data_IF_133153371121
#
_entry.id   IF_133153371121
#
_cell.length_a   1.000
_cell.length_b   1.000
_cell.length_c   1.000
_cell.angle_alpha   90.00
_cell.angle_beta   90.00
_cell.angle_gamma   90.00
#
_symmetry.space_group_name_H-M   'P 1'
#
loop_
_entity.id
_entity.type
_entity.pdbx_description
1 polymer ?
#
# COMPACT_ATOMS: atom_id res chain seq x y z
N UNK A 1 12.41 8.52 4.05
CA UNK A 1 12.74 7.26 4.09
C UNK A 1 12.45 6.16 3.04
N UNK A 2 12.58 5.17 3.06
CA UNK A 2 11.95 3.97 2.30
C UNK A 2 10.27 4.23 2.63
N UNK A 3 9.41 4.54 1.47
CA UNK A 3 8.12 5.01 2.01
C UNK A 3 7.57 3.70 1.19
N UNK A 4 6.20 3.14 1.48
CA UNK A 4 5.23 1.80 0.30
C UNK A 4 3.96 2.57 0.42
N UNK A 5 3.44 3.74 0.71
CA UNK A 5 2.25 4.45 0.55
C UNK A 5 2.46 6.05 0.16
N UNK A 6 1.92 6.36 -1.16
CA UNK A 6 2.24 7.71 -1.58
C UNK A 6 1.26 8.70 -0.08
N UNK A 7 2.12 9.93 0.47
CA UNK A 7 1.16 10.59 1.38
C UNK A 7 0.33 11.39 1.27
N UNK A 8 -0.31 10.90 0.30
CA UNK A 8 -2.30 11.26 -0.03
C UNK A 8 -2.74 10.62 -0.66
N UNK A 9 -3.73 9.60 0.00
CA UNK A 9 -4.91 8.69 -0.44
C UNK A 9 -6.48 9.68 -0.59
N UNK A 10 -6.88 9.40 -1.85
CA UNK A 10 -8.62 10.09 -1.90
C UNK A 10 -9.34 9.43 -1.01
N UNK A 11 -10.57 9.66 -0.83
CA UNK A 11 -11.16 8.73 0.07
C UNK A 11 -12.53 8.91 -0.76
N UNK A 12 -13.60 7.97 -1.50
CA UNK A 12 -14.87 7.87 -2.00
C UNK A 12 -15.89 8.17 -1.47
N UNK A 13 -16.05 9.34 -1.86
CA UNK A 13 -17.42 9.87 -1.62
C UNK A 13 -18.65 9.07 -0.81
N UNK A 14 -19.07 8.28 -1.75
CA UNK A 14 -19.74 7.24 -1.55
C UNK A 14 -20.05 6.26 -0.46
N UNK A 15 -18.89 5.99 -0.44
CA UNK A 15 -18.14 4.96 -0.16
C UNK A 15 -17.69 4.99 1.19
N UNK A 16 -16.84 5.85 1.52
CA UNK A 16 -16.31 6.06 2.18
C UNK A 16 -15.06 5.69 2.91
N UNK A 17 -14.38 4.82 1.37
CA UNK A 17 -13.34 3.70 1.84
C UNK A 17 -12.06 4.64 0.74
N UNK A 18 -11.32 4.43 0.86
CA UNK A 18 -9.61 5.09 0.50
C UNK A 18 -9.74 4.22 -0.99
N UNK A 19 -9.59 4.99 -1.95
CA UNK A 19 -10.09 4.76 -3.23
C UNK A 19 -8.80 4.67 -3.84
N UNK A 20 -8.85 3.40 -4.47
CA UNK A 20 -7.30 2.81 -5.19
C UNK A 20 -6.02 3.05 -4.50
N UNK A 21 -6.00 2.76 -3.49
CA UNK A 21 -4.65 2.70 -2.29
C UNK A 21 -3.45 2.25 -2.92
N UNK A 22 -2.56 2.90 -3.18
CA UNK A 22 -1.04 2.92 -4.01
C UNK A 22 0.20 3.58 -3.26
N UNK A 23 1.36 3.06 -4.19
CA UNK A 23 2.31 3.89 -3.31
C UNK A 23 3.58 2.97 -4.01
N UNK A 24 5.09 3.92 -3.94
CA UNK A 24 5.44 3.81 -4.94
C UNK A 24 6.15 2.19 -4.03
N UNK A 25 6.82 1.64 -4.71
CA UNK A 25 7.28 0.20 -4.84
C UNK A 25 8.70 0.04 -4.92
N UNK A 26 9.33 0.72 -4.03
CA UNK A 26 10.75 0.49 -3.83
C UNK A 26 11.35 -0.32 -2.32
N UNK A 27 12.71 -0.47 -2.19
CA UNK A 27 13.16 -1.53 -0.98
C UNK A 27 13.19 -0.17 -0.35
N UNK A 28 14.15 -0.75 0.89
CA UNK A 28 14.62 -0.39 2.02
C UNK A 28 16.32 0.88 1.82
N UNK A 29 16.15 1.20 0.53
CA UNK A 29 17.26 1.63 -0.20
C UNK A 29 16.64 2.64 -1.02
N UNK A 30 15.28 2.72 -1.16
CA UNK A 30 14.85 3.75 -2.06
C UNK A 30 15.00 3.54 -4.00
N UNK A 31 15.61 2.24 -3.85
CA UNK A 31 15.33 1.96 -5.25
C UNK A 31 13.71 1.07 -5.97
N UNK A 32 13.58 1.58 -6.80
CA UNK A 32 12.56 0.97 -7.34
C UNK A 32 12.11 -0.15 -8.00
N UNK A 33 11.10 -1.05 -7.85
CA UNK A 33 11.38 -2.10 -8.35
C UNK A 33 11.02 -2.09 -9.94
N UNK A 34 11.80 -2.98 -11.13
CA UNK A 34 12.95 -4.02 -10.21
C UNK A 34 14.39 -3.58 -10.58
N UNK A 35 14.54 -2.03 -10.26
CA UNK A 35 15.95 -1.81 -10.63
C UNK A 35 16.52 -2.32 -9.61
N UNK A 36 16.19 -2.35 -8.43
CA UNK A 36 16.64 -3.68 -6.57
C UNK A 36 17.48 -4.93 -7.55
N UNK A 37 16.82 -5.13 -8.45
CA UNK A 37 16.97 -6.75 -9.10
C UNK A 37 16.16 -7.69 -8.26
N UNK A 38 14.81 -7.01 -7.86
CA UNK A 38 13.36 -7.88 -7.38
C UNK A 38 12.87 -7.52 -7.92
N UNK A 39 11.54 -9.05 -7.87
CA UNK A 39 10.82 -9.43 -8.02
C UNK A 39 9.37 -9.15 -7.65
N UNK A 40 8.65 -8.06 -7.43
CA UNK A 40 7.18 -8.70 -6.42
C UNK A 40 6.40 -9.79 -6.88
N UNK A 41 5.90 -10.75 -5.35
CA UNK A 41 5.36 -11.53 -5.80
C UNK A 41 4.15 -10.91 -5.10
N UNK A 42 3.67 -10.25 -3.75
CA UNK A 42 2.35 -9.86 -3.34
C UNK A 42 2.86 -8.90 -2.35
N UNK A 43 1.64 -8.20 -2.55
CA UNK A 43 1.62 -7.05 -1.48
C UNK A 43 0.29 -6.85 -1.01
N UNK A 44 0.32 -7.35 0.36
CA UNK A 44 -0.83 -6.62 1.37
C UNK A 44 -1.00 -5.43 1.90
N UNK A 45 -1.67 -4.37 1.85
CA UNK A 45 -1.81 -3.11 2.27
C UNK A 45 -3.69 -2.63 3.18
N UNK A 46 -2.91 -2.00 4.24
CA UNK A 46 -3.87 -1.74 5.19
C UNK A 46 -4.17 -0.16 5.14
N UNK A 47 -5.14 0.49 5.45
CA UNK A 47 -5.00 1.88 5.87
C UNK A 47 -5.93 1.61 7.87
N UNK A 48 -5.17 2.75 8.16
CA UNK A 48 -5.93 2.88 9.87
C UNK A 48 -6.29 3.68 9.94
N UNK A 49 -7.32 4.06 10.94
CA UNK A 49 -7.75 5.71 11.07
C UNK A 49 -7.86 5.96 12.53
N UNK A 50 -7.03 6.15 13.48
CA UNK A 50 -7.55 6.29 14.37
C UNK A 50 -8.68 7.38 14.96
N UNK A 51 -9.17 8.38 14.27
CA UNK A 51 -10.06 9.34 15.16
C UNK A 51 -11.27 8.69 14.28
N UNK A 52 -11.73 7.77 13.97
CA UNK A 52 -12.74 7.03 13.05
C UNK A 52 -13.05 5.97 13.18
N UNK A 53 -11.77 5.18 13.99
CA UNK A 53 -11.58 3.56 14.36
C UNK A 53 -11.81 2.87 12.76
N UNK A 54 -11.65 3.29 11.70
CA UNK A 54 -11.98 3.01 10.25
C UNK A 54 -10.68 2.20 9.59
N UNK A 55 -11.04 1.06 9.02
CA UNK A 55 -9.66 -0.01 8.60
C UNK A 55 -10.26 -0.41 6.85
N UNK A 56 -9.19 -0.51 6.69
CA UNK A 56 -9.34 -1.43 5.11
C UNK A 56 -8.39 -1.68 4.89
N UNK A 57 -8.48 -3.23 4.32
CA UNK A 57 -7.40 -3.71 3.95
C UNK A 57 -7.30 -4.11 2.25
N UNK A 58 -6.34 -4.38 0.92
CA UNK A 58 -6.20 -4.54 0.10
C UNK A 58 -4.71 -5.21 -0.12
N UNK A 59 -5.19 -6.62 -0.94
CA UNK A 59 -4.13 -6.70 -1.21
C UNK A 59 -3.62 -7.13 -3.11
N UNK A 60 -2.07 -6.84 -3.61
CA UNK A 60 -2.22 -6.77 -4.67
C UNK A 60 -1.08 -8.40 -5.35
N UNK A 61 -1.46 -9.10 -6.17
CA UNK A 61 -0.26 -10.37 -6.62
C UNK A 61 0.00 -10.26 -8.28
N UNK A 62 -0.76 -9.39 -8.60
CA UNK A 62 -0.27 -9.36 -10.14
C UNK A 62 -0.51 -8.02 -11.03
N UNK A 63 -0.34 -7.29 -12.18
CA UNK A 63 -0.75 -6.19 -12.64
C UNK A 63 0.17 -5.11 -12.03
N UNK A 64 1.37 -5.16 -11.49
CA UNK A 64 2.65 -4.28 -11.08
C UNK A 64 2.80 -3.51 -12.03
N UNK A 65 2.36 -2.06 -11.61
CA UNK A 65 3.18 -0.65 -12.49
C UNK A 65 4.52 -1.07 -12.02
N UNK A 66 5.26 -0.23 -13.32
CA UNK A 66 6.71 -0.35 -12.52
C UNK A 66 7.03 0.86 -11.75
N UNK A 67 7.79 0.66 -10.63
CA UNK A 67 8.05 1.29 -9.22
C UNK A 67 6.71 1.36 -8.58
N UNK A 68 5.79 1.04 -8.69
CA UNK A 68 4.48 1.29 -8.40
C UNK A 68 3.70 0.35 -7.74
N UNK A 69 3.11 -0.01 -6.69
CA UNK A 69 1.68 -0.83 -6.68
C UNK A 69 0.68 -0.29 -6.48
N UNK A 70 -0.88 -0.86 -6.98
CA UNK A 70 -1.73 0.17 -6.99
C UNK A 70 -3.53 -1.12 -6.67
N UNK A 71 -4.17 -0.69 -5.83
CA UNK A 71 -4.96 -1.89 -5.42
C UNK A 71 -5.89 -2.15 -6.69
N UNK A 72 -5.67 -1.50 -8.23
CA UNK A 72 -6.52 -0.95 -9.15
C UNK A 72 -7.44 -2.78 -9.73
N UNK A 73 -8.59 -2.68 -9.03
CA UNK A 73 -9.21 -3.63 -10.13
C UNK A 73 -9.48 -4.84 -9.02
N UNK A 74 -9.19 -3.97 -7.66
CA UNK A 74 -9.18 -5.06 -6.47
C UNK A 74 -10.11 -4.45 -5.17
N UNK A 75 -11.37 -4.65 -5.45
CA UNK A 75 -12.24 -4.17 -4.55
C UNK A 75 -11.76 -4.03 -3.09
N UNK A 76 -11.69 -3.37 -2.39
CA UNK A 76 -10.90 -3.52 -0.60
C UNK A 76 -11.54 -4.60 -0.12
N UNK A 77 -10.62 -5.54 0.33
CA UNK A 77 -11.26 -7.02 0.46
C UNK A 77 -11.70 -7.15 1.81
N UNK A 78 -11.72 -6.22 2.72
CA UNK A 78 -12.07 -5.83 3.79
C UNK A 78 -12.35 -4.43 4.05
N UNK A 79 -13.58 -4.24 4.80
CA UNK A 79 -13.35 -2.53 5.30
C UNK A 79 -14.53 -2.70 6.47
N UNK A 80 -13.78 -1.61 7.53
CA UNK A 80 -14.56 -1.43 8.86
C UNK A 80 -14.72 0.33 9.11
N UNK A 81 -15.93 0.57 9.65
CA UNK A 81 -15.86 2.20 9.88
C UNK A 81 -15.89 3.10 8.57
N UNK A 82 -16.00 4.37 8.65
CA UNK A 82 -15.94 5.39 7.56
C UNK A 82 -15.02 6.07 8.10
N UNK A 83 -13.74 6.65 6.98
CA UNK A 83 -12.83 7.10 6.43
C UNK A 83 -13.62 8.64 6.53
N UNK A 84 -12.71 9.52 7.31
CA UNK A 84 -12.65 10.96 6.87
C UNK A 84 -11.50 11.62 6.40
N UNK A 85 -12.02 12.26 6.35
CA UNK A 85 -10.41 13.63 5.63
C UNK A 85 -9.41 14.06 6.99
N UNK A 86 -8.23 13.67 6.72
CA UNK A 86 -7.13 13.77 7.80
C UNK A 86 -6.03 12.40 7.75
N UNK A 87 -5.49 12.67 9.07
CA UNK A 87 -4.46 11.61 9.12
C UNK A 87 -4.83 10.30 9.58
N UNK A 88 -4.04 9.25 8.87
CA UNK A 88 -4.68 7.58 9.14
C UNK A 88 -2.70 7.32 8.85
N UNK A 89 -3.19 5.96 8.86
CA UNK A 89 -1.60 4.96 8.94
C UNK A 89 -1.44 4.12 7.73
N UNK A 90 -0.70 4.25 6.88
CA UNK A 90 -0.74 3.39 6.00
C UNK A 90 0.16 2.29 6.44
N UNK A 91 -0.17 0.77 6.19
CA UNK A 91 0.63 -0.73 6.76
C UNK A 91 1.25 -0.90 5.12
N UNK A 92 2.28 -1.65 5.03
CA UNK A 92 2.22 -2.61 3.89
C UNK A 92 3.28 -3.62 4.17
N UNK A 93 3.05 -4.59 3.30
CA UNK A 93 3.72 -5.52 3.33
C UNK A 93 4.04 -5.90 1.81
N UNK A 94 5.32 -6.09 1.66
CA UNK A 94 5.94 -6.57 -0.12
C UNK A 94 6.38 -8.04 0.72
N UNK A 95 6.30 -8.78 0.15
CA UNK A 95 6.80 -10.20 -0.17
C UNK A 95 7.57 -10.17 -1.67
N UNK A 96 8.95 -10.20 -2.09
CA UNK A 96 9.18 -10.55 -3.04
C UNK A 96 10.63 -11.38 -3.60
N UNK A 97 11.00 -11.67 -4.71
CA UNK A 97 12.28 -12.42 -4.88
C UNK A 97 13.37 -11.01 -5.06
N UNK A 98 14.25 -11.85 -4.26
CA UNK A 98 15.51 -10.80 -4.51
C UNK A 98 16.25 -11.03 -5.70
N UNK A 99 16.91 -10.47 -6.67
CA UNK A 99 18.64 -10.75 -7.39
C UNK A 99 19.21 -12.40 -7.19
N UNK A 100 18.96 -12.56 -6.08
CA UNK A 100 19.51 -14.23 -5.91
C UNK A 100 18.67 -15.37 -6.13
N UNK A 101 16.63 -15.07 -6.14
CA UNK A 101 15.94 -16.14 -6.51
C UNK A 101 15.51 -16.03 -4.98
N UNK A 102 15.73 -15.59 -3.47
CA UNK A 102 15.33 -15.63 -2.60
C UNK A 102 14.04 -14.67 -2.03
N UNK A 103 13.12 -15.75 -1.29
CA UNK A 103 11.61 -15.06 -0.88
C UNK A 103 12.41 -14.26 0.14
N UNK A 104 11.66 -12.92 0.27
CA UNK A 104 11.70 -11.85 1.08
C UNK A 104 10.79 -11.10 1.34
N UNK A 105 10.64 -10.72 2.79
CA UNK A 105 9.29 -9.85 3.28
C UNK A 105 9.79 -8.48 4.08
N UNK A 106 9.22 -7.37 3.55
CA UNK A 106 9.41 -6.18 3.99
C UNK A 106 8.20 -5.47 4.51
N UNK A 107 8.12 -4.96 6.00
CA UNK A 107 6.89 -4.20 6.28
C UNK A 107 7.30 -2.63 6.36
N UNK A 108 5.83 -2.00 5.92
CA UNK A 108 6.31 -0.33 5.93
C UNK A 108 5.27 0.10 6.50
N UNK A 109 5.16 1.08 7.62
CA UNK A 109 4.31 1.59 8.28
C UNK A 109 4.13 3.47 8.23
N UNK A 110 3.46 3.86 7.41
CA UNK A 110 3.81 5.65 6.75
C UNK A 110 2.59 6.26 7.36
N UNK A 111 2.57 7.55 7.68
CA UNK A 111 1.94 8.65 8.12
C UNK A 111 1.18 8.76 6.71
N UNK A 112 -0.46 9.12 6.34
CA UNK A 112 -0.65 9.01 5.17
C UNK A 112 -1.99 10.31 5.12
N UNK A 113 -2.14 11.21 4.72
CA UNK A 113 -3.13 12.14 4.94
C UNK A 113 -4.24 11.77 3.83
N UNK A 114 -5.92 11.45 4.09
CA UNK A 114 -6.81 11.28 3.86
C UNK A 114 -7.58 12.66 3.24
N UNK A 115 -8.27 12.52 1.89
CA UNK A 115 -8.54 13.55 1.27
C UNK A 115 -10.48 13.26 0.52
#
# INVERSE_FOLDING_TARGET
>A
MPHNWDDSQNINAGSQAVEWPQGPLTDDMGLTFPQAGWTPLWLEAWVVQDSTGASQRTAQRSGWAPGRWTADGIPPGWKIGSFQPGLALGIALVAYQDGTGAFKQDWWLDPIDLY
#
